data_IF_757834103525
#
_entry.id   IF_757834103525
#
_cell.length_a   1.000
_cell.length_b   1.000
_cell.length_c   1.000
_cell.angle_alpha   90.00
_cell.angle_beta   90.00
_cell.angle_gamma   90.00
#
_symmetry.space_group_name_H-M   'P 1'
#
loop_
_entity.id
_entity.type
_entity.pdbx_description
1 polymer ?
#
# COMPACT_ATOMS: atom_id res chain seq x y z
N UNK A 1 -7.50 19.56 -7.81
CA UNK A 1 -6.65 18.25 -7.46
C UNK A 1 -5.70 18.15 -8.38
N UNK A 2 -4.61 18.24 -7.64
CA UNK A 2 -3.10 18.67 -8.82
C UNK A 2 -2.79 16.83 -9.06
N UNK A 3 -2.43 16.61 -10.81
CA UNK A 3 -1.81 15.70 -10.92
C UNK A 3 0.08 15.60 -10.03
N UNK A 4 -0.15 14.07 -9.86
CA UNK A 4 1.05 13.79 -9.59
C UNK A 4 2.34 14.04 -10.67
N UNK A 5 3.46 14.46 -10.47
CA UNK A 5 4.49 14.20 -11.90
C UNK A 5 5.06 12.67 -11.80
N UNK A 6 4.68 11.44 -11.84
CA UNK A 6 4.80 10.38 -11.89
C UNK A 6 4.17 9.36 -11.85
N UNK A 7 3.77 8.47 -12.92
CA UNK A 7 2.44 7.05 -13.33
C UNK A 7 1.96 6.60 -11.38
N UNK A 8 1.20 5.99 -11.48
CA UNK A 8 0.72 5.49 -9.91
C UNK A 8 1.61 4.09 -9.72
N UNK A 9 1.87 3.47 -10.78
CA UNK A 9 3.06 2.23 -10.73
C UNK A 9 3.97 2.63 -10.30
N UNK A 10 4.94 3.58 -10.70
CA UNK A 10 6.05 4.65 -10.59
C UNK A 10 5.57 4.37 -8.80
N UNK A 11 4.75 5.26 -8.13
CA UNK A 11 4.75 5.50 -7.40
C UNK A 11 5.04 4.47 -6.02
N UNK A 12 3.70 3.47 -6.40
CA UNK A 12 4.10 2.25 -5.60
C UNK A 12 5.39 1.77 -5.24
N UNK A 13 6.12 1.79 -6.55
CA UNK A 13 7.26 1.30 -6.41
C UNK A 13 8.38 1.84 -5.82
N UNK A 14 8.05 2.96 -5.74
CA UNK A 14 8.89 3.90 -5.05
C UNK A 14 8.69 4.12 -3.25
N UNK A 15 7.62 3.71 -3.37
CA UNK A 15 6.81 3.68 -2.09
C UNK A 15 7.67 2.64 -0.90
N UNK A 16 7.33 1.05 -2.26
CA UNK A 16 7.91 -0.32 -1.42
C UNK A 16 9.50 -0.31 -1.62
N UNK A 17 9.95 0.09 -2.15
CA UNK A 17 11.44 0.24 -2.50
C UNK A 17 12.49 1.16 -1.02
N UNK A 18 11.02 2.14 -0.26
CA UNK A 18 11.33 2.67 1.09
C UNK A 18 10.56 3.70 1.31
N UNK A 19 9.52 3.93 2.38
CA UNK A 19 8.54 5.05 2.28
C UNK A 19 9.69 6.05 2.66
N UNK A 20 10.46 6.40 3.30
CA UNK A 20 11.42 7.65 2.69
C UNK A 20 11.73 8.09 1.84
N UNK A 21 11.69 7.14 0.48
CA UNK A 21 12.83 7.04 -0.77
C UNK A 21 11.28 8.30 -1.75
N UNK A 22 9.99 8.16 -1.45
CA UNK A 22 9.38 8.94 -1.96
C UNK A 22 9.62 10.53 -2.09
N UNK A 23 9.50 11.10 -2.95
CA UNK A 23 10.26 12.86 -3.04
C UNK A 23 8.95 13.44 -2.36
N UNK A 24 9.27 14.62 -2.17
CA UNK A 24 8.22 15.53 -1.98
C UNK A 24 7.48 16.26 -3.02
N UNK A 25 8.91 16.68 -3.85
CA UNK A 25 8.17 17.33 -5.35
C UNK A 25 7.64 16.06 -6.14
N UNK A 26 7.21 15.19 -6.04
CA UNK A 26 6.40 14.15 -6.85
C UNK A 26 4.68 14.65 -6.35
N UNK A 27 4.83 15.03 -5.53
CA UNK A 27 3.19 16.01 -4.94
C UNK A 27 3.29 17.21 -4.96
N UNK A 28 4.83 18.00 -5.84
CA UNK A 28 4.82 19.66 -5.74
C UNK A 28 4.81 20.08 -4.97
N UNK A 29 5.29 19.19 -3.75
CA UNK A 29 6.12 20.04 -2.20
C UNK A 29 7.34 20.29 -2.34
N UNK A 30 8.21 20.95 -1.65
CA UNK A 30 9.39 21.38 -1.54
C UNK A 30 9.94 20.12 -0.54
N UNK A 31 9.45 19.77 0.61
CA UNK A 31 9.35 18.95 2.18
C UNK A 31 8.05 18.21 2.37
N UNK A 32 8.07 17.39 3.43
CA UNK A 32 7.62 17.11 4.09
C UNK A 32 7.02 17.72 5.69
N UNK A 33 7.10 19.07 5.57
CA UNK A 33 7.06 19.11 6.98
C UNK A 33 5.93 20.04 7.27
N UNK A 34 5.04 20.21 8.44
CA UNK A 34 3.73 20.42 8.99
C UNK A 34 3.56 21.92 8.27
N UNK A 35 4.77 22.44 8.38
CA UNK A 35 4.28 24.09 7.96
C UNK A 35 4.40 24.02 6.33
N UNK A 36 4.58 23.26 5.41
CA UNK A 36 4.51 22.92 4.07
C UNK A 36 3.52 22.57 4.20
N UNK A 37 2.62 21.28 4.98
CA UNK A 37 1.14 20.74 4.71
C UNK A 37 0.19 21.55 4.78
N UNK A 38 0.54 22.11 5.93
CA UNK A 38 -0.60 23.47 6.08
C UNK A 38 -0.63 24.57 5.25
N UNK A 39 0.58 25.08 4.59
CA UNK A 39 0.60 25.76 3.65
C UNK A 39 -0.01 25.62 2.14
N UNK A 40 0.37 24.35 1.90
CA UNK A 40 -0.73 23.87 1.17
C UNK A 40 -1.79 22.92 1.12
N UNK A 41 -2.80 23.42 2.38
CA UNK A 41 -3.90 23.33 2.45
C UNK A 41 -4.29 21.70 2.71
N UNK A 42 -3.26 20.66 3.37
CA UNK A 42 -3.33 19.93 3.62
C UNK A 42 -4.81 19.57 4.56
N UNK A 43 -5.53 18.91 4.79
CA UNK A 43 -6.75 18.39 5.99
C UNK A 43 -5.74 17.64 6.66
N UNK A 44 -5.88 18.40 8.08
CA UNK A 44 -5.64 17.70 9.89
C UNK A 44 -6.70 17.05 10.07
N UNK A 45 -6.39 15.74 10.69
CA UNK A 45 -7.12 14.76 11.42
C UNK A 45 -6.40 14.85 12.63
N UNK A 46 -7.04 14.94 13.80
CA UNK A 46 -6.58 14.58 15.52
C UNK A 46 -5.38 15.63 16.22
N UNK A 47 -4.79 15.69 16.64
CA UNK A 47 -4.31 16.61 17.77
C UNK A 47 -2.95 16.93 16.98
N UNK A 48 -2.40 17.91 16.53
CA UNK A 48 -1.12 18.35 16.31
C UNK A 48 -0.10 18.81 17.42
N UNK A 49 -0.90 18.97 18.78
CA UNK A 49 0.07 18.39 20.15
C UNK A 49 0.71 16.92 20.41
N UNK A 50 -0.35 16.11 19.65
CA UNK A 50 -0.25 14.80 19.87
C UNK A 50 0.08 13.79 18.31
N UNK A 51 -1.15 12.76 18.49
CA UNK A 51 -0.74 12.34 17.18
C UNK A 51 -1.98 13.08 16.18
N UNK A 52 -1.62 13.63 14.51
CA UNK A 52 -2.35 14.10 14.14
C UNK A 52 -1.93 13.31 12.73
N UNK A 53 -2.92 13.34 11.68
CA UNK A 53 -2.81 13.01 10.15
C UNK A 53 -3.06 14.24 9.08
N UNK A 54 -1.75 14.55 8.50
CA UNK A 54 -2.35 15.60 7.27
C UNK A 54 -2.66 14.58 5.80
N UNK A 55 -3.95 14.64 5.57
CA UNK A 55 -4.22 13.96 4.55
C UNK A 55 -4.12 15.38 2.75
N UNK A 56 -4.05 14.58 1.70
CA UNK A 56 -4.81 15.34 0.71
C UNK A 56 -4.69 14.37 -0.66
N UNK A 57 -5.96 15.26 -1.53
CA UNK A 57 -5.98 14.00 -2.58
C UNK A 57 -5.11 14.77 -3.53
N UNK A 58 -4.69 13.96 -4.76
CA UNK A 58 -4.05 13.85 -6.11
C UNK A 58 -4.43 12.91 -6.89
N UNK A 59 -3.99 13.27 -8.43
CA UNK A 59 -4.40 12.30 -9.50
C UNK A 59 -3.29 11.78 -10.18
N UNK A 60 -3.21 10.49 -10.52
CA UNK A 60 -1.95 10.05 -10.85
C UNK A 60 -2.66 9.16 -11.90
N UNK A 61 -2.06 9.56 -13.38
CA UNK A 61 -1.92 8.74 -14.62
C UNK A 61 -1.78 7.02 -14.53
N UNK A 62 -2.58 6.45 -14.95
CA UNK A 62 -1.97 5.04 -15.11
C UNK A 62 -2.82 4.99 -16.55
N UNK A 63 -2.08 4.58 -17.79
CA UNK A 63 -2.07 4.20 -18.95
C UNK A 63 -3.15 5.53 -19.54
N UNK A 64 -4.22 4.93 -19.38
CA UNK A 64 -5.23 5.71 -20.32
C UNK A 64 -6.60 6.43 -19.18
N UNK A 65 -6.06 6.06 -18.19
CA UNK A 65 -7.45 6.67 -16.36
C UNK A 65 -6.37 7.24 -15.57
N UNK A 66 -7.20 7.65 -14.97
CA UNK A 66 -6.76 8.53 -13.93
C UNK A 66 -7.17 7.49 -12.42
N UNK A 67 -6.45 7.57 -11.57
CA UNK A 67 -5.93 7.05 -10.04
C UNK A 67 -6.15 7.94 -9.16
N UNK A 68 -7.15 8.08 -8.41
CA UNK A 68 -7.47 9.31 -7.45
C UNK A 68 -6.16 8.72 -6.38
N UNK A 69 -5.47 9.46 -5.67
CA UNK A 69 -4.33 9.14 -4.78
C UNK A 69 -4.53 10.22 -3.57
N UNK A 70 -4.90 9.32 -2.11
CA UNK A 70 -4.37 10.39 -0.95
C UNK A 70 -3.25 9.92 -0.56
N UNK A 71 -2.41 11.15 -0.28
CA UNK A 71 -1.27 11.15 0.64
C UNK A 71 -1.44 11.14 1.84
N UNK A 72 -1.10 10.61 2.94
CA UNK A 72 -1.05 10.20 4.24
C UNK A 72 0.12 10.70 4.90
N UNK A 73 -0.10 11.49 5.59
CA UNK A 73 1.68 11.87 6.64
C UNK A 73 0.92 11.89 8.11
N UNK A 74 1.81 10.83 8.51
CA UNK A 74 1.55 10.75 10.16
C UNK A 74 2.46 11.44 11.01
N UNK A 75 2.24 12.53 11.89
CA UNK A 75 2.82 12.70 13.09
C UNK A 75 2.78 12.73 14.43
N UNK A 76 3.61 12.93 15.17
CA UNK A 76 3.50 12.42 16.66
C UNK A 76 4.22 13.59 17.37
N UNK A 77 3.72 14.15 18.03
CA UNK A 77 4.66 15.49 19.08
C UNK A 77 5.33 16.28 17.79
N UNK A 78 4.76 16.39 16.84
CA UNK A 78 5.30 17.75 15.97
C UNK A 78 6.50 16.90 15.07
N UNK A 79 6.35 15.81 15.23
CA UNK A 79 7.68 15.09 14.72
C UNK A 79 7.09 13.81 13.57
N UNK A 80 7.36 13.72 12.24
CA UNK A 80 6.92 12.84 11.61
C UNK A 80 7.09 11.57 11.87
N UNK A 81 6.12 10.92 12.02
CA UNK A 81 6.01 9.27 12.29
C UNK A 81 5.61 8.20 11.42
N UNK A 82 5.44 8.79 9.94
CA UNK A 82 4.97 8.43 9.08
C UNK A 82 4.50 8.41 7.91
N UNK A 83 4.01 7.66 6.82
CA UNK A 83 3.44 8.17 5.52
C UNK A 83 2.38 6.80 5.17
N UNK A 84 1.49 6.93 4.76
CA UNK A 84 0.77 6.63 3.68
C UNK A 84 0.06 6.65 2.59
N UNK A 85 -0.14 6.16 1.25
CA UNK A 85 -0.97 6.00 0.26
C UNK A 85 -2.31 5.06 0.04
N UNK A 86 -3.26 6.04 -0.28
CA UNK A 86 -4.60 5.15 -0.55
C UNK A 86 -4.78 5.87 -2.06
N UNK A 87 -5.41 4.44 -2.81
CA UNK A 87 -6.08 4.62 -4.34
C UNK A 87 -6.95 4.00 -4.06
N UNK A 88 -7.84 5.42 -5.16
CA UNK A 88 -9.34 4.73 -5.59
C UNK A 88 -9.57 5.41 -7.13
N UNK A 89 -9.46 4.34 -8.15
CA UNK A 89 -9.88 3.05 -8.16
C UNK A 89 -8.56 2.31 -8.19
N UNK A 90 -7.96 0.96 -7.64
CA UNK A 90 -6.76 0.73 -7.45
C UNK A 90 -6.30 0.32 -8.46
N UNK A 91 -5.05 0.13 -8.64
CA UNK A 91 -4.14 -0.92 -9.24
C UNK A 91 -4.11 -2.56 -9.25
N UNK A 92 -3.86 -2.70 -10.52
CA UNK A 92 -3.64 -4.48 -9.81
C UNK A 92 -2.87 -4.83 -9.78
N UNK A 93 -2.50 -5.73 -8.72
CA UNK A 93 -1.93 -6.60 -7.61
C UNK A 93 -0.74 -7.48 -8.37
N UNK A 94 -1.19 -7.91 -9.35
CA UNK A 94 -0.18 -8.78 -9.98
C UNK A 94 0.94 -8.01 -10.80
N UNK A 95 1.15 -7.25 -11.65
CA UNK A 95 1.70 -6.82 -12.59
C UNK A 95 2.68 -5.21 -11.54
N UNK A 96 2.28 -5.37 -10.27
CA UNK A 96 2.86 -4.45 -9.30
C UNK A 96 3.82 -5.89 -8.55
N UNK A 97 3.38 -6.43 -8.11
CA UNK A 97 4.17 -7.84 -7.90
C UNK A 97 5.20 -8.42 -8.64
N UNK A 98 5.26 -8.52 -10.00
CA UNK A 98 5.90 -9.17 -11.08
C UNK A 98 7.16 -8.24 -10.50
N UNK A 99 7.06 -6.79 -10.30
CA UNK A 99 8.34 -5.96 -10.42
C UNK A 99 8.69 -5.92 -8.46
N UNK A 100 7.94 -5.83 -7.56
CA UNK A 100 9.06 -6.24 -6.56
C UNK A 100 9.24 -7.61 -6.58
N UNK A 101 8.96 -8.75 -6.74
CA UNK A 101 9.28 -9.92 -7.04
C UNK A 101 10.77 -10.00 -8.01
N UNK A 102 10.58 -9.43 -9.09
CA UNK A 102 12.05 -9.07 -10.12
C UNK A 102 13.17 -8.22 -9.48
N UNK A 103 12.95 -7.55 -8.48
CA UNK A 103 13.90 -6.85 -7.32
C UNK A 103 14.60 -7.60 -6.73
N UNK A 104 14.12 -9.11 -6.47
CA UNK A 104 14.33 -9.72 -5.39
C UNK A 104 13.78 -9.59 -3.55
N UNK A 105 12.99 -8.70 -3.48
CA UNK A 105 12.35 -8.35 -2.45
C UNK A 105 11.39 -9.58 -2.17
N UNK A 106 11.95 -9.37 -0.70
CA UNK A 106 10.55 -10.27 -0.20
C UNK A 106 9.31 -10.49 0.24
N UNK A 107 8.31 -11.39 -0.02
CA UNK A 107 6.89 -10.94 0.03
C UNK A 107 6.44 -12.40 0.82
N UNK A 108 5.06 -11.33 2.33
CA UNK A 108 4.21 -12.73 2.44
C UNK A 108 3.02 -12.03 2.40
N UNK A 109 2.28 -13.27 1.91
CA UNK A 109 0.88 -13.09 1.61
C UNK A 109 0.21 -13.28 3.00
N UNK A 110 -0.92 -12.91 3.05
CA UNK A 110 -2.04 -12.56 3.92
C UNK A 110 -3.71 -12.35 3.44
N UNK A 111 -4.47 -13.08 3.59
CA UNK A 111 -5.96 -13.18 3.38
C UNK A 111 -6.76 -12.44 4.49
N UNK A 112 -7.82 -11.83 4.66
CA UNK A 112 -8.73 -11.49 5.74
C UNK A 112 -9.56 -12.92 5.41
N UNK A 113 -10.67 -12.75 6.38
CA UNK A 113 -11.78 -13.84 5.99
C UNK A 113 -12.61 -13.59 4.31
N UNK A 114 -12.78 -14.54 3.86
CA UNK A 114 -13.38 -14.63 2.75
C UNK A 114 -12.91 -14.43 1.60
N UNK A 115 -11.07 -13.93 1.53
CA UNK A 115 -10.68 -14.03 0.76
C UNK A 115 -10.63 -12.74 -0.22
N UNK A 116 -11.85 -11.72 0.18
CA UNK A 116 -12.14 -10.41 -0.93
C UNK A 116 -11.15 -9.36 -0.49
N UNK A 117 -10.15 -9.19 1.00
CA UNK A 117 -9.42 -8.23 1.25
C UNK A 117 -8.07 -9.03 1.58
N UNK A 118 -7.04 -8.59 1.54
CA UNK A 118 -5.98 -9.16 1.91
C UNK A 118 -4.50 -7.84 2.36
N UNK A 119 -3.46 -8.60 2.31
CA UNK A 119 -2.46 -7.89 2.58
C UNK A 119 -1.21 -8.37 1.98
N UNK A 120 -0.15 -7.52 1.92
CA UNK A 120 1.17 -8.33 0.95
C UNK A 120 1.76 -7.58 1.85
N UNK A 121 2.94 -8.06 2.50
CA UNK A 121 4.34 -7.48 3.26
C UNK A 121 5.16 -7.77 2.60
N UNK A 122 5.72 -6.70 2.13
CA UNK A 122 6.99 -6.80 1.47
C UNK A 122 8.20 -5.83 2.53
N UNK A 123 9.66 -6.76 1.78
CA UNK A 123 10.78 -6.59 2.28
C UNK A 123 10.96 -6.77 4.18
N UNK A 124 9.97 -6.96 4.88
CA UNK A 124 9.48 -7.17 6.12
C UNK A 124 8.55 -5.97 6.91
N UNK A 125 8.37 -4.93 5.88
CA UNK A 125 8.17 -3.61 6.92
C UNK A 125 7.12 -2.72 6.42
N UNK A 126 7.18 -2.56 4.97
CA UNK A 126 6.14 -2.41 4.06
C UNK A 126 4.90 -3.03 3.93
N UNK A 127 3.80 -2.49 3.85
CA UNK A 127 2.63 -3.43 3.56
C UNK A 127 1.76 -2.48 2.19
N UNK A 128 1.33 -3.40 1.43
CA UNK A 128 0.33 -3.36 0.63
C UNK A 128 -0.88 -4.20 0.83
N UNK A 129 -2.02 -3.32 1.06
CA UNK A 129 -3.56 -3.75 1.74
C UNK A 129 -4.21 -3.76 -0.10
N UNK A 130 -4.80 -5.04 -0.26
CA UNK A 130 -5.71 -5.08 -1.49
C UNK A 130 -6.82 -5.72 -1.28
N UNK A 131 -7.59 -5.29 -2.69
CA UNK A 131 -9.10 -5.81 -1.94
C UNK A 131 -9.31 -6.39 -4.00
N UNK A 132 -10.14 -7.05 -3.41
CA UNK A 132 -10.80 -8.12 -5.24
C UNK A 132 -11.58 -6.42 -5.70
N UNK A 133 -11.62 -6.12 -7.07
CA UNK A 133 -11.66 -5.35 -7.53
C UNK A 133 -13.59 -5.41 -7.76
N UNK A 134 -14.24 -4.50 -8.10
CA UNK A 134 -15.66 -4.61 -8.40
C UNK A 134 -16.33 -5.62 -9.24
N UNK A 135 -15.42 -6.17 -10.31
CA UNK A 135 -15.87 -7.06 -11.80
C UNK A 135 -15.44 -8.21 -10.74
N UNK A 136 -14.78 -9.04 -9.21
CA UNK A 136 -14.94 -10.04 -9.06
C UNK A 136 -13.55 -10.94 -9.74
N UNK A 137 -12.92 -10.18 -10.51
CA UNK A 137 -11.95 -10.64 -11.26
C UNK A 137 -10.22 -10.99 -10.81
N UNK A 138 -10.17 -10.00 -10.02
CA UNK A 138 -8.44 -9.40 -9.94
C UNK A 138 -8.46 -8.39 -8.66
N UNK A 139 -7.55 -8.52 -7.61
CA UNK A 139 -7.14 -7.51 -6.69
C UNK A 139 -6.42 -6.52 -7.37
N UNK A 140 -6.79 -5.57 -6.56
CA UNK A 140 -6.07 -3.94 -6.91
C UNK A 140 -5.84 -3.42 -5.52
N UNK A 141 -4.85 -2.64 -5.84
CA UNK A 141 -4.13 -2.22 -4.91
C UNK A 141 -4.73 -1.09 -3.86
N UNK A 142 -4.62 -1.19 -3.01
CA UNK A 142 -5.63 -0.10 -2.03
C UNK A 142 -5.26 0.89 -1.37
N UNK A 143 -4.41 0.49 -0.53
CA UNK A 143 -3.38 1.45 0.30
C UNK A 143 -1.89 0.66 0.33
N UNK A 144 -0.91 1.90 0.63
CA UNK A 144 0.04 1.28 1.00
C UNK A 144 0.66 1.66 2.49
N UNK A 145 1.12 0.93 3.22
CA UNK A 145 1.36 1.44 4.33
C UNK A 145 2.99 1.17 5.19
N UNK A 146 3.85 1.48 6.00
CA UNK A 146 4.33 1.49 6.24
C UNK A 146 5.02 1.51 8.17
N UNK A 147 5.49 0.17 9.11
CA UNK A 147 5.92 0.48 10.13
C UNK A 147 6.05 2.11 10.01
N UNK A 148 5.72 2.64 11.44
CA UNK A 148 6.16 3.85 11.91
C UNK A 148 7.46 3.99 12.45
N UNK A 149 8.51 5.22 12.32
CA UNK A 149 9.95 5.19 12.16
C UNK A 149 10.03 5.64 13.63
N UNK A 150 9.57 6.46 14.58
CA UNK A 150 9.44 6.74 15.68
C UNK A 150 9.43 6.17 17.07
N UNK A 151 8.34 4.86 17.18
CA UNK A 151 7.75 3.97 18.15
C UNK A 151 7.25 3.00 17.79
N UNK A 152 6.98 2.14 16.88
CA UNK A 152 6.89 0.15 16.96
C UNK A 152 7.69 0.05 15.58
N UNK A 153 8.88 -0.11 15.46
CA UNK A 153 8.83 -0.84 14.84
C UNK A 153 8.34 -2.49 14.47
N UNK A 154 7.27 -3.06 13.40
CA UNK A 154 6.76 -3.95 12.90
C UNK A 154 5.26 -3.89 13.60
N UNK A 155 4.91 -2.71 14.28
CA UNK A 155 3.22 -2.52 14.42
C UNK A 155 2.70 -2.75 13.60
N UNK A 156 2.59 -2.14 12.46
CA UNK A 156 1.59 -2.22 11.48
C UNK A 156 1.71 -4.39 10.67
N UNK A 157 2.36 -4.65 10.70
CA UNK A 157 3.03 -5.71 9.96
C UNK A 157 2.97 -6.49 11.18
N UNK A 158 2.98 -6.62 12.38
CA UNK A 158 2.00 -7.94 13.51
C UNK A 158 0.60 -7.59 13.64
N UNK A 159 -0.18 -6.41 13.57
CA UNK A 159 -1.49 -6.04 12.78
C UNK A 159 -1.66 -7.20 12.02
N UNK A 160 -1.26 -7.03 10.72
CA UNK A 160 -1.62 -7.66 9.80
C UNK A 160 -1.19 -9.46 10.10
N UNK A 161 -0.27 -9.68 10.67
CA UNK A 161 0.23 -11.04 11.07
C UNK A 161 -0.72 -11.60 12.39
N UNK A 162 -1.28 -10.86 12.67
CA UNK A 162 -2.67 -11.07 14.30
C UNK A 162 -3.84 -11.53 13.35
N UNK A 163 -4.18 -10.93 12.64
CA UNK A 163 -5.40 -9.97 12.11
C UNK A 163 -6.09 -11.03 10.68
N UNK A 164 -4.71 -11.42 9.79
CA UNK A 164 -5.12 -12.06 8.58
C UNK A 164 -4.29 -13.77 8.51
N UNK A 165 -4.78 -14.34 7.48
CA UNK A 165 -4.08 -15.19 7.63
C UNK A 165 -2.68 -15.76 6.63
N UNK A 166 -2.01 -16.39 6.88
CA UNK A 166 -0.65 -16.43 6.12
C UNK A 166 -1.22 -17.28 4.78
N UNK A 167 -0.72 -17.11 3.52
CA UNK A 167 -0.84 -17.94 2.75
C UNK A 167 0.54 -18.89 2.48
N UNK A 168 0.81 -19.55 3.32
CA UNK A 168 1.82 -20.13 3.32
C UNK A 168 2.26 -21.71 2.11
N UNK A 169 0.60 -22.31 1.66
CA UNK A 169 1.10 -23.37 1.00
C UNK A 169 -0.42 -23.46 -0.30
N UNK A 170 -0.58 -23.96 -1.01
CA UNK A 170 -1.79 -23.55 -1.78
C UNK A 170 -2.61 -24.43 -1.11
N UNK A 171 -3.68 -24.15 -0.32
CA UNK A 171 -4.66 -24.36 0.45
C UNK A 171 -5.42 -24.87 -0.39
N UNK A 172 -6.51 -26.06 -0.84
CA UNK A 172 -7.82 -26.40 -1.22
C UNK A 172 -8.70 -26.53 0.01
N UNK A 173 -9.51 -25.35 0.41
CA UNK A 173 -10.75 -25.74 1.49
C UNK A 173 -11.64 -24.92 1.22
N UNK A 174 -12.76 -25.07 0.47
CA UNK A 174 -14.00 -24.39 0.83
C UNK A 174 -14.51 -23.24 0.56
N UNK A 175 -13.10 -22.46 0.52
CA UNK A 175 -13.97 -20.87 0.37
C UNK A 175 -14.57 -20.64 -1.06
N UNK A 176 -15.37 -20.56 -0.92
CA UNK A 176 -16.32 -20.50 -2.30
C UNK A 176 -15.43 -19.31 -3.44
N UNK A 177 -15.20 -20.03 -4.95
CA UNK A 177 -14.87 -19.83 -5.34
C UNK A 177 -14.34 -18.09 -5.54
N UNK A 178 -13.21 -17.23 -5.20
CA UNK A 178 -12.80 -16.06 -5.62
C UNK A 178 -12.18 -16.34 -7.04
N UNK A 179 -12.77 -15.57 -7.78
CA UNK A 179 -11.71 -15.86 -9.36
C UNK A 179 -10.37 -15.21 -9.11
N UNK A 180 -10.52 -14.02 -8.48
CA UNK A 180 -9.23 -13.08 -8.26
C UNK A 180 -8.25 -14.05 -7.29
N UNK A 181 -8.44 -14.59 -6.15
CA UNK A 181 -7.64 -15.40 -5.41
C UNK A 181 -6.97 -16.40 -6.54
N UNK A 182 -7.91 -17.39 -7.19
CA UNK A 182 -7.51 -18.29 -8.25
C UNK A 182 -6.47 -17.93 -9.10
N UNK A 183 -6.51 -17.00 -9.76
CA UNK A 183 -5.26 -16.08 -10.40
C UNK A 183 -4.01 -15.81 -10.13
N UNK A 184 -4.27 -15.48 -8.51
CA UNK A 184 -3.10 -14.87 -7.64
C UNK A 184 -2.08 -16.13 -7.18
N UNK A 185 -3.29 -16.95 -7.04
CA UNK A 185 -2.54 -18.27 -6.42
C UNK A 185 -1.64 -18.74 -7.94
N UNK A 186 -2.16 -19.20 -8.94
CA UNK A 186 -1.99 -19.93 -10.11
C UNK A 186 -0.33 -19.09 -10.42
N UNK A 187 -0.36 -17.61 -9.92
CA UNK A 187 0.23 -16.54 -10.32
C UNK A 187 2.00 -17.12 -9.50
N UNK A 188 1.33 -17.21 -8.38
CA UNK A 188 2.26 -17.28 -7.03
C UNK A 188 3.61 -18.88 -7.24
N UNK A 189 2.23 -19.55 -7.12
CA UNK A 189 3.05 -20.92 -7.47
C UNK A 189 3.88 -21.27 -8.93
N UNK A 190 3.44 -20.60 -10.09
CA UNK A 190 4.46 -20.50 -11.17
C UNK A 190 5.66 -19.51 -11.23
N UNK A 191 5.66 -18.69 -9.80
CA UNK A 191 6.67 -18.17 -9.11
C UNK A 191 7.71 -18.39 -7.95
N UNK A 192 7.40 -19.88 -7.69
CA UNK A 192 8.12 -20.36 -6.78
C UNK A 192 7.79 -19.75 -5.30
N UNK A 193 6.75 -18.50 -4.97
CA UNK A 193 6.88 -17.80 -4.25
C UNK A 193 5.92 -18.35 -2.98
N UNK A 194 5.12 -19.42 -3.30
CA UNK A 194 4.26 -20.47 -2.56
C UNK A 194 5.30 -21.61 -2.61
N UNK A 195 6.18 -22.29 -1.52
CA UNK A 195 6.83 -22.82 -1.37
C UNK A 195 5.45 -24.45 -1.29
N UNK A 196 5.37 -25.77 -1.13
CA UNK A 196 4.82 -26.90 -0.66
C UNK A 196 5.36 -27.31 0.34
#
# INVERSE_FOLDING_TARGET
MNYLKCNVFELCLSYLMGASSIKAETFGLRAFGEAELKTENFDMVGDADDFCLYEKDYLAVHFVRSVDVILKRYFFNGRESGCGISLSPGVRLVPLLKRIISRGLSVEFYLHEGALDGAVVVGGNSIVRFSENRSGTAYEVRDLESDQLLNNEEAAVSSIRKSMSRILVATPQDRGKVVALDRLLTYLKRRGVLQP
#
